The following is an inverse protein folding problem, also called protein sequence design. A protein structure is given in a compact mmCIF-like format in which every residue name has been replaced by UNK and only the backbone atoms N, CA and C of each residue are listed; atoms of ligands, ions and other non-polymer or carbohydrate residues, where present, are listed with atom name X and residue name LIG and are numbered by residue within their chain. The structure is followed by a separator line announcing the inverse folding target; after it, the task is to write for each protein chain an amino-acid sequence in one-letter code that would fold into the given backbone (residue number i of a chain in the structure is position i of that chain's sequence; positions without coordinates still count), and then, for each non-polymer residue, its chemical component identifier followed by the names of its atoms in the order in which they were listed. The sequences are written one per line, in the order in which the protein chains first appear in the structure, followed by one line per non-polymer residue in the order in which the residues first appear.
data_IF_553965497118
#
_entry.id   IF_553965497118
#
_cell.length_a   1.000
_cell.length_b   1.000
_cell.length_c   1.000
_cell.angle_alpha   90.00
_cell.angle_beta   90.00
_cell.angle_gamma   90.00
#
_symmetry.space_group_name_H-M   'P 1'
#
loop_
_entity.id
_entity.type
_entity.pdbx_description
1 polymer ?
#
# COMPACT_ATOMS: atom_id res chain seq x y z
N UNK A 1 -32.43 0.30 34.74
CA UNK A 1 -33.96 0.20 34.71
C UNK A 1 -33.93 -0.55 33.34
N UNK A 2 -34.50 -1.65 32.67
CA UNK A 2 -35.10 -2.56 31.46
C UNK A 2 -36.29 -2.49 31.43
N UNK A 3 -37.03 -2.18 30.59
CA UNK A 3 -38.38 -2.87 30.29
C UNK A 3 -38.51 -3.84 28.81
N UNK A 4 -39.13 -4.75 29.59
CA UNK A 4 -39.83 -6.06 28.54
C UNK A 4 -40.19 -5.69 27.08
N UNK A 5 -39.58 -5.84 26.02
CA UNK A 5 -40.43 -5.83 24.53
C UNK A 5 -40.82 -6.74 23.37
N UNK A 6 -41.52 -7.35 23.69
CA UNK A 6 -42.30 -8.78 23.22
C UNK A 6 -41.80 -8.31 21.22
N UNK A 7 -40.87 -8.85 20.56
CA UNK A 7 -41.28 -8.66 19.06
C UNK A 7 -41.27 -9.83 18.33
N UNK A 8 -41.70 -9.87 17.05
CA UNK A 8 -41.50 -11.27 15.94
C UNK A 8 -40.97 -10.94 15.48
N UNK A 9 -39.53 -12.04 14.75
CA UNK A 9 -38.23 -12.11 13.79
C UNK A 9 -39.17 -13.40 12.68
N UNK A 10 -38.71 -13.43 11.70
CA UNK A 10 -38.55 -14.23 11.19
C UNK A 10 -37.79 -15.55 11.15
N UNK A 11 -38.07 -16.37 11.03
CA UNK A 11 -37.44 -17.88 11.66
C UNK A 11 -36.08 -17.83 10.91
N UNK A 12 -35.71 -17.37 10.16
CA UNK A 12 -34.13 -17.16 9.56
C UNK A 12 -33.24 -16.31 9.98
N UNK A 13 -33.56 -14.80 10.73
CA UNK A 13 -33.26 -14.04 11.59
C UNK A 13 -33.48 -14.50 13.05
N UNK A 14 -34.23 -15.23 13.55
CA UNK A 14 -34.03 -15.76 14.86
C UNK A 14 -32.57 -16.65 14.72
N UNK A 15 -32.84 -17.91 13.60
CA UNK A 15 -31.30 -18.55 13.25
C UNK A 15 -30.05 -17.72 13.23
N UNK A 16 -29.99 -17.22 12.86
CA UNK A 16 -28.95 -16.16 12.45
C UNK A 16 -28.33 -15.56 13.90
N UNK A 17 -29.15 -14.75 14.94
CA UNK A 17 -29.09 -14.37 16.26
C UNK A 17 -28.31 -15.34 17.16
N UNK A 18 -29.68 -16.38 16.66
CA UNK A 18 -28.70 -17.83 17.89
C UNK A 18 -27.25 -18.05 17.87
N UNK A 19 -26.72 -18.55 16.01
CA UNK A 19 -25.87 -18.97 15.64
C UNK A 19 -24.54 -17.69 16.11
N UNK A 20 -25.13 -16.36 15.61
CA UNK A 20 -24.26 -15.10 16.15
C UNK A 20 -23.80 -15.13 18.12
N UNK A 21 -25.09 -15.24 18.74
CA UNK A 21 -24.71 -15.27 20.02
C UNK A 21 -23.72 -16.58 20.51
N UNK A 22 -24.01 -17.65 19.51
CA UNK A 22 -23.20 -18.84 20.12
C UNK A 22 -21.96 -18.69 20.05
N UNK A 23 -21.45 -18.50 18.97
CA UNK A 23 -19.94 -17.95 18.41
C UNK A 23 -19.67 -16.94 19.18
N UNK A 24 -20.35 -15.68 20.00
CA UNK A 24 -19.43 -14.73 20.32
C UNK A 24 -19.69 -14.61 22.02
N UNK A 25 -20.53 -16.06 22.41
CA UNK A 25 -20.66 -16.60 23.61
C UNK A 25 -21.41 -15.42 24.41
N UNK A 26 -22.09 -14.86 24.00
CA UNK A 26 -23.10 -13.73 24.19
C UNK A 26 -24.40 -14.26 24.36
N UNK A 27 -25.91 -13.62 24.71
CA UNK A 27 -26.86 -13.82 24.95
C UNK A 27 -28.06 -12.89 23.86
N UNK A 28 -29.11 -13.89 23.45
CA UNK A 28 -29.71 -13.14 22.47
C UNK A 28 -30.04 -12.05 22.19
N UNK A 29 -30.43 -11.42 23.38
CA UNK A 29 -31.12 -9.94 24.12
C UNK A 29 -30.21 -8.75 23.46
N UNK A 30 -28.40 -9.81 24.43
CA UNK A 30 -27.57 -8.68 23.86
C UNK A 30 -27.05 -8.59 22.95
N UNK A 31 -26.84 -9.67 21.72
CA UNK A 31 -26.96 -9.44 20.45
C UNK A 31 -27.95 -8.29 20.19
N UNK A 32 -29.14 -8.49 20.19
CA UNK A 32 -30.18 -7.67 19.86
C UNK A 32 -30.25 -6.19 20.11
N UNK A 33 -29.99 -5.84 21.00
CA UNK A 33 -29.74 -4.53 21.97
C UNK A 33 -28.08 -4.20 21.79
N UNK A 34 -27.23 -4.90 21.15
CA UNK A 34 -26.24 -4.00 20.73
C UNK A 34 -26.37 -3.68 18.90
N UNK A 35 -27.32 -4.58 18.40
CA UNK A 35 -27.41 -4.37 16.83
C UNK A 35 -28.62 -2.97 16.94
N UNK A 36 -29.74 -3.56 17.97
CA UNK A 36 -30.58 -2.11 17.88
C UNK A 36 -30.06 -0.67 18.29
N UNK A 37 -29.05 -0.85 19.22
CA UNK A 37 -28.13 0.88 19.84
C UNK A 37 -27.18 1.33 18.67
N UNK A 38 -26.68 0.27 18.04
CA UNK A 38 -25.60 0.48 16.90
C UNK A 38 -26.83 1.23 15.46
N UNK A 39 -28.25 0.86 15.51
CA UNK A 39 -28.84 1.60 14.47
C UNK A 39 -29.20 2.56 14.93
N UNK A 40 -29.88 3.10 16.46
CA UNK A 40 -30.08 4.31 16.63
C UNK A 40 -29.12 5.05 17.06
N UNK A 41 -27.45 5.09 16.55
CA UNK A 41 -26.62 5.72 17.06
C UNK A 41 -26.58 6.54 16.19
N UNK A 42 -26.30 7.84 16.17
CA UNK A 42 -26.41 8.81 14.68
C UNK A 42 -25.16 8.86 14.30
N UNK A 43 -23.95 8.29 15.33
CA UNK A 43 -22.79 8.58 14.60
C UNK A 43 -22.30 7.17 14.11
N UNK A 44 -22.90 6.10 14.40
CA UNK A 44 -22.62 4.56 13.74
C UNK A 44 -22.22 4.75 12.61
N UNK A 45 -22.82 5.15 11.37
CA UNK A 45 -23.07 5.13 10.41
C UNK A 45 -21.57 6.30 10.02
N UNK A 46 -21.90 7.61 10.45
CA UNK A 46 -20.70 9.07 10.34
C UNK A 46 -19.80 7.88 10.70
N UNK A 47 -19.55 8.15 11.71
CA UNK A 47 -18.06 8.14 12.09
C UNK A 47 -17.34 6.25 11.21
N UNK A 48 -18.37 5.53 10.58
CA UNK A 48 -17.41 4.14 9.63
C UNK A 48 -17.07 5.14 8.29
N UNK A 49 -17.72 6.32 7.83
CA UNK A 49 -17.83 7.16 6.66
C UNK A 49 -16.69 7.85 6.76
N UNK A 50 -16.30 8.12 7.71
CA UNK A 50 -15.56 9.07 7.95
C UNK A 50 -14.28 8.60 8.14
N UNK A 51 -13.88 7.33 8.82
CA UNK A 51 -13.00 6.58 8.96
C UNK A 51 -12.67 5.78 7.51
N UNK A 52 -13.55 5.69 6.60
CA UNK A 52 -13.26 4.78 5.41
C UNK A 52 -12.68 6.59 4.41
N UNK A 53 -13.20 7.47 4.37
CA UNK A 53 -12.80 9.00 3.86
C UNK A 53 -11.28 9.29 4.19
N UNK A 54 -11.03 9.04 5.30
CA UNK A 54 -9.84 9.37 5.95
C UNK A 54 -8.48 8.03 5.42
N UNK A 55 -9.22 6.93 5.13
CA UNK A 55 -8.06 5.75 4.83
C UNK A 55 -7.93 6.12 3.32
N UNK A 56 -9.02 6.77 2.63
CA UNK A 56 -9.03 6.70 0.88
C UNK A 56 -7.88 8.24 1.12
N UNK A 57 -8.57 8.74 1.63
CA UNK A 57 -7.77 10.61 1.76
C UNK A 57 -5.87 9.84 1.52
N UNK A 58 -5.69 8.79 2.96
CA UNK A 58 -4.25 8.53 2.94
C UNK A 58 -3.64 7.80 1.65
N UNK A 59 -4.61 7.22 1.13
CA UNK A 59 -3.95 6.37 0.23
C UNK A 59 -3.93 7.23 -1.14
N UNK A 60 -4.66 8.33 -1.33
CA UNK A 60 -4.56 9.11 -2.52
C UNK A 60 -3.44 9.70 -2.06
N UNK A 61 -2.85 10.63 -1.36
CA UNK A 61 -1.55 10.96 -1.05
C UNK A 61 -0.58 10.03 -0.80
N UNK A 62 -0.72 8.62 -0.92
CA UNK A 62 0.43 7.54 -0.96
C UNK A 62 0.69 7.40 -2.33
N UNK A 63 -0.55 7.49 -3.49
CA UNK A 63 -0.18 7.18 -4.48
C UNK A 63 0.09 8.31 -5.41
N UNK A 64 -0.30 9.53 -4.80
CA UNK A 64 0.48 10.82 -5.35
C UNK A 64 2.09 11.01 -5.61
N UNK A 65 2.51 10.68 -4.02
CA UNK A 65 3.70 10.43 -3.67
C UNK A 65 4.37 9.65 -4.66
N UNK A 66 4.06 7.91 -5.03
CA UNK A 66 4.64 7.38 -5.27
C UNK A 66 4.70 7.32 -6.73
N UNK A 67 3.84 8.37 -7.73
CA UNK A 67 3.35 9.08 -8.84
C UNK A 67 4.83 9.78 -9.47
N UNK A 68 5.05 11.00 -8.27
CA UNK A 68 6.18 11.46 -8.21
C UNK A 68 7.29 10.98 -8.32
N UNK A 69 7.92 9.77 -7.23
CA UNK A 69 9.08 9.07 -7.41
C UNK A 69 9.17 8.21 -8.38
N UNK A 70 8.12 7.31 -9.25
CA UNK A 70 7.92 6.97 -10.40
C UNK A 70 8.17 8.37 -11.27
N UNK A 71 7.82 9.15 -11.49
CA UNK A 71 8.30 10.21 -12.40
C UNK A 71 9.85 10.68 -12.39
N UNK A 72 10.19 10.86 -10.93
CA UNK A 72 11.66 11.05 -10.56
C UNK A 72 12.32 10.00 -11.15
N UNK A 73 12.65 8.54 -10.84
CA UNK A 73 13.09 7.42 -11.51
C UNK A 73 13.42 7.63 -13.26
N UNK A 74 12.33 7.90 -13.72
CA UNK A 74 12.22 7.75 -15.46
C UNK A 74 12.97 9.03 -15.54
N UNK A 75 13.06 9.78 -15.06
CA UNK A 75 13.85 11.19 -15.29
C UNK A 75 15.04 10.93 -15.25
N UNK A 76 15.75 10.35 -14.04
CA UNK A 76 16.78 9.82 -13.55
C UNK A 76 17.51 8.73 -14.91
N UNK A 77 16.43 8.21 -14.81
CA UNK A 77 16.96 7.17 -16.19
C UNK A 77 17.15 7.55 -17.53
N UNK A 78 16.60 8.30 -18.15
CA UNK A 78 16.35 8.56 -19.08
C UNK A 78 17.70 9.92 -19.82
N UNK A 79 18.21 10.79 -18.33
CA UNK A 79 19.57 11.36 -18.33
C UNK A 79 20.62 10.32 -18.20
N UNK A 80 20.64 9.09 -17.51
CA UNK A 80 21.49 8.17 -17.60
C UNK A 80 21.73 7.47 -18.86
N UNK A 81 20.86 7.10 -19.64
CA UNK A 81 20.72 6.74 -20.99
C UNK A 81 21.07 7.65 -21.60
N UNK A 82 20.84 8.73 -21.64
CA UNK A 82 21.38 10.24 -22.49
C UNK A 82 22.96 10.10 -22.52
N UNK A 83 23.26 10.40 -21.01
CA UNK A 83 24.80 10.19 -20.80
C UNK A 83 25.42 9.33 -21.41
N UNK A 84 24.92 7.77 -21.21
CA UNK A 84 25.64 6.69 -21.70
C UNK A 84 25.77 6.90 -23.23
N UNK A 85 24.57 7.17 -23.80
CA UNK A 85 24.54 7.31 -25.50
C UNK A 85 25.68 8.20 -25.93
N UNK A 86 25.80 9.59 -25.10
CA UNK A 86 26.63 10.55 -25.16
C UNK A 86 28.21 10.16 -25.33
N UNK A 87 28.66 9.08 -24.07
CA UNK A 87 29.99 8.64 -23.61
C UNK A 87 30.34 7.50 -24.04
N UNK A 88 29.62 6.62 -24.47
CA UNK A 88 29.65 4.89 -24.99
C UNK A 88 30.57 5.39 -26.38
N UNK A 89 31.46 5.22 -26.83
CA UNK A 89 32.39 4.84 -28.50
C UNK A 89 31.02 3.71 -29.15
N UNK A 90 30.55 3.59 -30.25
CA UNK A 90 30.47 2.92 -31.10
C UNK A 90 31.46 1.37 -31.30
N UNK A 91 31.29 0.45 -30.97
CA UNK A 91 32.12 -1.07 -31.27
C UNK A 91 32.31 -1.15 -32.42
N UNK A 92 33.32 -1.68 -33.23
CA UNK A 92 33.93 -2.53 -34.15
C UNK A 92 32.80 -3.19 -34.24
N UNK A 93 32.46 -3.98 -35.24
CA UNK A 93 30.93 -4.95 -35.52
C UNK A 93 31.85 -6.24 -35.22
N UNK A 94 32.93 -6.65 -35.67
CA UNK A 94 33.64 -8.06 -35.00
C UNK A 94 33.79 -8.10 -33.67
N UNK A 95 33.52 -7.02 -32.89
CA UNK A 95 33.95 -6.68 -31.14
C UNK A 95 32.52 -7.06 -30.83
N UNK A 96 31.12 -6.55 -31.47
CA UNK A 96 30.07 -6.54 -31.19
C UNK A 96 29.39 -8.05 -30.64
N UNK A 97 29.76 -9.40 -30.80
CA UNK A 97 29.32 -10.55 -30.43
C UNK A 97 30.08 -10.65 -28.97
N UNK A 98 31.14 -10.48 -28.78
CA UNK A 98 32.05 -10.71 -27.66
C UNK A 98 31.31 -9.51 -26.12
N UNK A 99 31.39 -8.16 -26.77
CA UNK A 99 30.87 -7.50 -26.07
C UNK A 99 29.35 -7.64 -25.30
N UNK A 100 28.52 -8.56 -26.23
CA UNK A 100 27.10 -8.51 -25.55
C UNK A 100 27.21 -9.84 -24.82
N UNK A 101 28.31 -10.66 -24.89
CA UNK A 101 28.24 -11.83 -24.17
C UNK A 101 28.83 -11.36 -22.98
N UNK A 102 29.87 -10.56 -22.96
CA UNK A 102 30.15 -9.90 -21.56
C UNK A 102 28.88 -9.12 -20.69
N UNK A 103 28.62 -8.66 -21.53
CA UNK A 103 27.45 -7.89 -21.02
C UNK A 103 26.21 -8.42 -20.68
N UNK A 104 26.44 -9.52 -20.76
CA UNK A 104 25.11 -10.38 -20.18
C UNK A 104 25.66 -10.96 -19.17
N UNK A 105 26.94 -11.37 -19.23
CA UNK A 105 27.47 -12.27 -17.61
C UNK A 105 27.84 -10.81 -16.57
N UNK A 106 27.87 -9.92 -17.14
CA UNK A 106 27.83 -8.95 -16.18
C UNK A 106 26.61 -8.13 -15.67
N UNK A 107 25.79 -8.56 -16.42
CA UNK A 107 24.36 -8.38 -15.97
C UNK A 107 23.73 -8.99 -15.22
N UNK A 108 24.30 -10.62 -15.62
CA UNK A 108 23.56 -11.49 -14.42
C UNK A 108 23.94 -11.29 -12.96
N UNK A 109 25.27 -11.20 -13.30
CA UNK A 109 25.94 -10.89 -12.16
C UNK A 109 25.76 -9.69 -11.10
N UNK A 110 25.15 -8.73 -11.74
CA UNK A 110 24.44 -7.39 -11.22
C UNK A 110 23.48 -8.03 -10.48
N UNK A 111 22.34 -8.38 -11.26
CA UNK A 111 21.06 -9.12 -10.63
C UNK A 111 20.85 -10.79 -9.39
N UNK A 112 21.73 -11.05 -9.27
CA UNK A 112 22.16 -11.63 -8.76
C UNK A 112 22.94 -10.92 -7.00
N UNK A 113 23.78 -9.86 -7.41
CA UNK A 113 24.27 -9.38 -6.18
C UNK A 113 23.04 -8.42 -5.64
N UNK A 114 22.07 -7.70 -6.60
CA UNK A 114 21.10 -6.95 -6.68
C UNK A 114 20.14 -8.09 -5.69
N UNK A 115 19.87 -9.16 -5.72
CA UNK A 115 18.75 -10.19 -5.02
C UNK A 115 19.77 -10.79 -3.37
N UNK A 116 20.57 -10.63 -3.84
CA UNK A 116 21.53 -10.95 -2.48
C UNK A 116 21.49 -9.62 -1.26
N UNK A 117 21.40 -8.36 -1.96
CA UNK A 117 20.81 -7.30 -1.27
C UNK A 117 19.34 -7.14 -0.50
N UNK A 118 18.94 -7.49 -1.35
CA UNK A 118 17.09 -7.56 -1.06
C UNK A 118 16.68 -8.16 -0.20
N UNK A 119 17.13 -9.50 -0.47
CA UNK A 119 17.11 -10.67 0.67
C UNK A 119 17.92 -10.26 2.14
N UNK A 120 18.68 -9.41 2.06
CA UNK A 120 19.13 -8.79 3.52
C UNK A 120 18.21 -7.77 4.10
N UNK A 121 17.64 -7.07 3.19
CA UNK A 121 16.55 -5.91 3.60
C UNK A 121 17.31 -4.76 3.65
N UNK A 122 18.39 -4.66 3.25
CA UNK A 122 19.35 -3.65 2.47
C UNK A 122 18.85 -2.78 1.39
N UNK A 123 17.60 -1.79 1.83
CA UNK A 123 17.16 -0.80 0.55
C UNK A 123 18.08 0.16 0.26
N UNK A 124 18.61 0.39 -0.86
CA UNK A 124 19.50 1.51 -1.20
C UNK A 124 18.81 2.62 -1.13
N UNK A 125 17.37 2.76 -0.85
CA UNK A 125 16.40 4.32 -0.82
C UNK A 125 17.02 4.34 0.69
N UNK A 126 17.49 3.42 2.07
CA UNK A 126 17.38 3.79 3.16
C UNK A 126 18.97 4.38 3.68
N UNK A 127 20.54 4.43 2.38
CA UNK A 127 21.40 4.70 2.06
C UNK A 127 21.23 6.29 1.68
N UNK A 128 19.74 6.63 0.95
CA UNK A 128 19.86 7.72 0.75
C UNK A 128 20.16 9.04 1.86
N UNK A 129 20.75 10.12 2.39
CA UNK A 129 20.70 10.87 3.72
C UNK A 129 19.24 11.59 3.40
N UNK A 130 18.64 11.81 4.61
CA UNK A 130 17.18 12.52 4.82
C UNK A 130 17.31 13.38 4.53
N UNK A 131 17.99 14.60 4.17
CA UNK A 131 18.70 15.59 3.88
C UNK A 131 17.88 16.19 2.22
N UNK A 132 18.17 14.69 1.38
CA UNK A 132 17.81 15.06 0.46
C UNK A 132 16.50 14.42 -0.08
N UNK A 133 15.94 13.82 1.04
CA UNK A 133 13.97 13.49 0.95
C UNK A 133 13.34 15.13 0.96
N UNK A 134 14.02 15.65 2.20
CA UNK A 134 13.23 16.79 2.50
C UNK A 134 13.29 18.37 1.45
N UNK A 135 12.98 17.74 0.71
CA UNK A 135 12.51 18.58 -0.70
C UNK A 135 10.63 18.12 -0.91
N UNK A 136 10.09 18.39 -0.13
CA UNK A 136 8.85 19.13 -0.24
C UNK A 136 8.88 20.18 -0.07
N UNK A 137 7.95 20.92 -0.66
CA UNK A 137 8.21 22.63 -0.36
C UNK A 137 6.88 22.41 1.16
N UNK A 138 7.32 22.93 2.05
CA UNK A 138 6.40 23.47 3.45
C UNK A 138 5.69 23.85 2.76
N UNK A 139 3.63 23.62 2.56
CA UNK A 139 2.74 24.44 2.77
C UNK A 139 2.58 25.23 3.90
N UNK A 140 3.21 26.94 3.08
CA UNK A 140 3.30 28.28 3.74
C UNK A 140 1.62 28.05 4.20
N UNK A 141 1.19 27.90 5.24
CA UNK A 141 0.18 28.36 6.21
C UNK A 141 -0.28 30.02 5.93
#
# INVERSE_FOLDING_TARGET
MRDRMNVYFPPELLKQISDLADRKKLSRSAIVEAAVASFLSPDGADRREAAFARRLDRLSRQMQRLERDVGLTAETLALFIRFWLTITPPLPNDAQAAAQAKGRERFDGFVEALGRRLQKGQSFLREIPEDIRRQEPADES
#
